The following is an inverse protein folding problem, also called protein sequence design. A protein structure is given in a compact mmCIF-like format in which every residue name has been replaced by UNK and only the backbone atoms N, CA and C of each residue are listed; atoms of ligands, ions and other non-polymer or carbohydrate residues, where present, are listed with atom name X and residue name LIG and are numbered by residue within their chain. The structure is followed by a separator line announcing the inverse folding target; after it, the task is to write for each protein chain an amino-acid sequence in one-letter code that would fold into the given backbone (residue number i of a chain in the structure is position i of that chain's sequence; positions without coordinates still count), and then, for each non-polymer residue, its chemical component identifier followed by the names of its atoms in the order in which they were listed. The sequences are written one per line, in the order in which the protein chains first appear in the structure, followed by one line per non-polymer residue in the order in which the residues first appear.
data_IF_350941628401
#
_entry.id   IF_350941628401
#
_cell.length_a   1.000
_cell.length_b   1.000
_cell.length_c   1.000
_cell.angle_alpha   90.00
_cell.angle_beta   90.00
_cell.angle_gamma   90.00
#
_symmetry.space_group_name_H-M   'P 1'
#
loop_
_entity.id
_entity.type
_entity.pdbx_description
1 polymer ?
#
# COMPACT_ATOMS: atom_id res chain seq x y z
N UNK A 1 -0.89 3.60 -31.45
CA UNK A 1 -1.11 2.30 -30.50
C UNK A 1 0.08 1.81 -30.40
N UNK A 2 1.25 1.66 -31.66
CA UNK A 2 2.17 0.94 -30.99
C UNK A 2 3.58 1.72 -30.13
N UNK A 3 2.85 3.22 -29.78
CA UNK A 3 3.80 4.24 -29.09
C UNK A 3 3.15 4.42 -27.76
N UNK A 4 2.05 4.23 -27.90
CA UNK A 4 1.21 3.77 -26.45
C UNK A 4 2.07 2.72 -25.66
N UNK A 5 2.03 1.58 -26.75
CA UNK A 5 2.52 -0.23 -25.99
C UNK A 5 3.71 -0.10 -25.53
N UNK A 6 5.05 0.69 -26.72
CA UNK A 6 6.00 1.06 -26.08
C UNK A 6 5.88 1.93 -24.82
N UNK A 7 5.18 3.43 -24.58
CA UNK A 7 5.49 4.20 -23.40
C UNK A 7 5.36 3.35 -22.13
N UNK A 8 4.15 1.92 -21.82
CA UNK A 8 3.76 1.36 -20.86
C UNK A 8 4.13 0.15 -20.84
N UNK A 9 4.76 -0.09 -21.56
CA UNK A 9 5.73 -1.85 -21.39
C UNK A 9 6.57 -2.27 -20.41
N UNK A 10 6.90 -1.21 -19.58
CA UNK A 10 8.01 -0.98 -18.75
C UNK A 10 7.23 -1.17 -17.07
N UNK A 11 6.03 -1.19 -17.67
CA UNK A 11 5.18 -0.99 -16.20
C UNK A 11 4.56 -2.66 -15.79
N UNK A 12 5.00 -2.95 -14.57
CA UNK A 12 4.17 -3.94 -13.87
C UNK A 12 2.73 -4.47 -14.18
N UNK A 13 2.17 -5.62 -13.52
CA UNK A 13 1.06 -6.00 -13.27
C UNK A 13 0.27 -5.01 -12.57
N UNK A 14 -0.80 -4.53 -12.99
CA UNK A 14 -2.01 -4.12 -11.81
C UNK A 14 -2.34 -5.41 -10.66
N UNK A 15 -2.68 -4.41 -9.52
CA UNK A 15 -3.18 -5.56 -8.55
C UNK A 15 -4.16 -6.20 -8.98
N UNK A 16 -5.44 -6.29 -9.80
CA UNK A 16 -6.37 -6.95 -10.46
C UNK A 16 -5.85 -8.03 -11.37
N UNK A 17 -4.58 -7.75 -12.04
CA UNK A 17 -4.08 -8.51 -13.23
C UNK A 17 -3.81 -9.83 -12.94
N UNK A 18 -4.54 -11.15 -13.71
CA UNK A 18 -3.69 -12.26 -13.16
C UNK A 18 -2.75 -12.73 -12.75
N UNK A 19 -1.54 -11.64 -13.74
CA UNK A 19 0.22 -11.70 -13.72
C UNK A 19 0.29 -11.43 -12.46
N UNK A 20 -0.32 -10.58 -11.59
CA UNK A 20 0.14 -10.69 -10.09
C UNK A 20 -0.02 -11.80 -9.11
N UNK A 21 0.64 -12.43 -9.44
CA UNK A 21 0.26 -13.80 -8.54
C UNK A 21 1.46 -13.90 -7.68
N UNK A 22 0.94 -15.09 -7.14
CA UNK A 22 1.93 -16.05 -5.83
C UNK A 22 3.12 -15.98 -6.74
N UNK A 23 3.54 -17.19 -7.69
CA UNK A 23 4.11 -17.03 -8.84
C UNK A 23 5.36 -15.75 -9.13
N UNK A 24 4.74 -14.87 -9.51
CA UNK A 24 4.98 -13.84 -9.60
C UNK A 24 6.08 -12.94 -8.09
N UNK A 25 5.10 -12.60 -7.38
CA UNK A 25 6.08 -12.00 -6.34
C UNK A 25 6.83 -12.50 -5.44
N UNK A 26 6.88 -14.16 -5.27
CA UNK A 26 7.97 -14.78 -4.74
C UNK A 26 9.31 -15.00 -6.10
N UNK A 27 8.81 -14.89 -7.11
CA UNK A 27 10.09 -14.75 -8.04
C UNK A 27 11.04 -13.45 -7.85
N UNK A 28 9.90 -12.58 -8.10
CA UNK A 28 10.55 -10.76 -8.17
C UNK A 28 10.98 -10.75 -6.55
N UNK A 29 10.83 -10.86 -5.47
CA UNK A 29 11.13 -10.83 -4.52
C UNK A 29 12.18 -11.52 -3.67
N UNK A 30 12.42 -12.43 -4.79
CA UNK A 30 14.20 -13.04 -4.79
C UNK A 30 15.02 -12.33 -4.64
N UNK A 31 16.02 -12.70 -3.48
CA UNK A 31 17.48 -11.81 -3.74
C UNK A 31 17.09 -10.48 -3.52
N UNK A 32 16.31 -9.88 -3.48
CA UNK A 32 15.79 -8.40 -3.27
C UNK A 32 16.26 -8.20 -1.93
N UNK A 33 16.88 -6.64 -1.71
CA UNK A 33 17.13 -6.39 -0.54
C UNK A 33 16.20 -5.21 0.48
N UNK A 34 15.71 -4.48 -1.04
CA UNK A 34 14.03 -3.40 -0.69
C UNK A 34 13.00 -3.72 0.06
N UNK A 35 12.81 -2.56 0.74
CA UNK A 35 12.01 -2.76 1.55
C UNK A 35 10.38 -3.10 0.80
N UNK A 36 9.91 -3.89 1.77
CA UNK A 36 8.25 -3.53 0.94
C UNK A 36 7.88 -2.51 0.37
N UNK A 37 7.82 -1.13 1.17
CA UNK A 37 7.36 -0.20 0.53
C UNK A 37 7.69 0.72 -0.33
N UNK A 38 8.91 0.16 -0.45
CA UNK A 38 9.34 0.88 -1.74
C UNK A 38 9.12 0.05 -3.19
N UNK A 39 9.05 -1.68 -2.88
CA UNK A 39 8.56 -2.44 -3.79
C UNK A 39 7.17 -1.71 -4.29
N UNK A 40 6.62 -1.86 -3.23
CA UNK A 40 4.98 -1.59 -3.46
C UNK A 40 4.74 0.17 -4.39
N UNK A 41 5.31 0.92 -3.95
CA UNK A 41 5.71 2.23 -4.79
C UNK A 41 6.68 2.02 -6.11
N UNK A 42 7.40 1.27 -7.06
CA UNK A 42 8.01 0.90 -7.64
C UNK A 42 6.89 0.41 -8.96
N UNK A 43 6.63 1.33 -9.71
CA UNK A 43 5.67 1.10 -10.72
C UNK A 43 6.25 0.06 -11.80
N UNK A 44 7.00 -0.42 -11.78
CA UNK A 44 7.91 -1.86 -12.61
C UNK A 44 7.82 -3.11 -12.02
N UNK A 45 7.06 -3.26 -10.51
CA UNK A 45 7.13 -3.85 -9.85
C UNK A 45 5.45 -4.35 -9.91
N UNK A 46 4.85 -3.19 -9.57
CA UNK A 46 3.72 -3.75 -9.59
C UNK A 46 2.06 -1.87 -9.62
N UNK A 47 1.85 -1.78 -10.76
CA UNK A 47 1.12 -0.29 -11.08
C UNK A 47 0.23 -0.15 -10.55
N UNK A 48 -0.21 1.03 -10.01
CA UNK A 48 -1.98 1.46 -9.77
C UNK A 48 -1.66 1.89 -8.63
N UNK A 49 -0.27 1.28 -7.35
CA UNK A 49 -0.65 1.40 -6.10
C UNK A 49 0.53 3.12 -5.86
N UNK A 50 -0.15 3.98 -5.05
CA UNK A 50 -0.11 5.25 -4.94
C UNK A 50 0.41 4.74 -3.45
N UNK A 51 1.19 6.18 -2.46
CA UNK A 51 1.44 6.20 -0.91
C UNK A 51 0.61 6.14 0.10
N UNK A 52 -0.54 6.51 -0.25
CA UNK A 52 -1.39 6.44 0.42
C UNK A 52 -2.32 4.80 0.58
N UNK A 53 -2.21 4.14 -0.58
CA UNK A 53 -2.58 3.08 -0.82
C UNK A 53 -1.45 1.82 0.04
N UNK A 54 -0.26 2.06 -0.23
CA UNK A 54 0.62 1.30 0.20
C UNK A 54 0.27 1.32 1.51
N UNK A 55 0.73 2.57 2.09
CA UNK A 55 0.32 2.24 3.79
C UNK A 55 -0.61 1.50 4.24
N UNK A 56 -1.70 1.95 3.57
CA UNK A 56 -3.33 1.05 4.26
C UNK A 56 -3.02 -0.54 3.93
N UNK A 57 -2.59 -0.91 2.76
CA UNK A 57 -2.14 -2.04 2.15
C UNK A 57 -1.31 -2.88 3.53
N UNK A 58 -0.03 -2.23 3.56
CA UNK A 58 1.00 -3.02 4.90
C UNK A 58 0.51 -2.66 5.98
N UNK A 59 -0.06 -1.85 6.29
CA UNK A 59 -1.30 -1.57 7.45
C UNK A 59 -2.54 -2.74 8.14
N UNK A 60 -3.13 -3.30 6.85
CA UNK A 60 -3.93 -4.61 6.91
C UNK A 60 -3.47 -6.00 6.91
N UNK A 61 -2.40 -6.00 6.04
CA UNK A 61 -1.13 -7.17 5.89
C UNK A 61 -0.18 -7.56 7.51
N UNK A 62 -0.29 -6.57 8.65
CA UNK A 62 0.53 -6.17 9.42
C UNK A 62 1.72 -6.72 9.20
N UNK A 63 2.13 -5.76 8.23
CA UNK A 63 3.62 -5.74 7.81
C UNK A 63 4.07 -4.65 7.94
N UNK A 64 5.51 -4.82 8.41
CA UNK A 64 6.75 -3.01 8.62
C UNK A 64 6.83 -2.62 7.31
N UNK A 65 6.69 -1.79 7.20
CA UNK A 65 6.64 -0.78 5.62
C UNK A 65 8.22 -0.98 5.80
N UNK A 66 9.17 -1.27 6.44
CA UNK A 66 10.69 -1.19 6.20
C UNK A 66 11.27 -2.57 6.00
N UNK A 67 10.81 -3.85 6.21
CA UNK A 67 10.85 -4.97 5.94
C UNK A 67 11.12 -5.32 4.52
N UNK A 68 12.51 -5.83 4.72
CA UNK A 68 13.17 -6.33 3.16
C UNK A 68 12.01 -7.50 2.75
N UNK A 69 12.18 -7.26 1.51
CA UNK A 69 11.42 -8.48 0.90
C UNK A 69 11.34 -9.59 0.76
N UNK A 70 12.84 -9.97 1.06
CA UNK A 70 13.50 -11.23 0.98
C UNK A 70 12.95 -12.13 2.17
N UNK A 71 12.46 -11.15 3.42
CA UNK A 71 12.40 -11.64 4.48
C UNK A 71 10.51 -12.14 4.97
N UNK A 72 10.16 -11.86 3.52
CA UNK A 72 8.50 -12.05 3.65
C UNK A 72 8.04 -13.57 3.10
N UNK A 73 7.30 -14.30 3.89
CA UNK A 73 6.93 -15.60 3.37
C UNK A 73 5.97 -15.94 2.59
N UNK A 74 5.51 -17.21 1.92
CA UNK A 74 4.43 -17.43 1.56
C UNK A 74 3.13 -16.69 1.85
N UNK A 75 2.89 -16.81 3.26
CA UNK A 75 1.63 -16.39 3.51
C UNK A 75 1.71 -14.93 3.68
N UNK A 76 2.77 -14.23 3.83
CA UNK A 76 2.94 -12.16 3.37
C UNK A 76 2.46 -12.34 2.00
N UNK A 77 3.06 -12.68 1.08
CA UNK A 77 2.88 -12.70 -0.30
C UNK A 77 1.34 -13.24 -0.96
N UNK A 78 1.26 -13.85 -0.36
CA UNK A 78 -0.55 -13.95 -0.01
C UNK A 78 -1.75 -13.02 0.22
N UNK A 79 -1.15 -12.94 1.12
CA UNK A 79 -1.86 -11.45 1.73
C UNK A 79 -1.18 -10.03 1.51
N UNK A 80 -0.33 -9.78 0.78
CA UNK A 80 -0.17 -8.78 -0.37
C UNK A 80 -1.13 -8.69 -1.25
N UNK A 81 -1.17 -9.71 -2.39
CA UNK A 81 -2.46 -9.98 -3.17
C UNK A 81 -3.85 -9.45 -3.02
N UNK A 82 -3.78 -10.47 -1.34
CA UNK A 82 -5.78 -10.53 -1.38
C UNK A 82 -6.07 -9.22 -0.46
N UNK A 83 -5.14 -8.61 0.05
CA UNK A 83 -5.09 -6.67 0.61
C UNK A 83 -5.27 -5.94 -0.21
N UNK A 84 -4.39 -6.21 -1.33
CA UNK A 84 -4.57 -5.11 -2.51
C UNK A 84 -5.29 -4.56 -3.21
N UNK A 85 -6.18 -6.07 -3.91
CA UNK A 85 -7.21 -6.11 -4.64
C UNK A 85 -8.01 -6.03 -3.66
N UNK A 86 -8.35 -6.33 -2.07
CA UNK A 86 -9.76 -5.28 -1.36
C UNK A 86 -9.41 -3.63 -1.19
N UNK A 87 -8.16 -3.52 -0.96
CA UNK A 87 -7.98 -2.05 -0.99
C UNK A 87 -8.60 -0.99 -1.61
N UNK A 88 -7.74 -1.42 -3.23
CA UNK A 88 -8.21 -0.82 -4.34
C UNK A 88 -9.96 -0.96 -4.56
N UNK A 89 -10.53 -2.46 -4.40
CA UNK A 89 -12.24 -2.30 -4.98
C UNK A 89 -12.63 -1.40 -3.94
N UNK A 90 -12.27 -0.92 -2.94
CA UNK A 90 -13.07 -0.17 -1.96
C UNK A 90 -12.51 1.21 -2.07
N UNK A 91 -11.72 1.48 -2.62
CA UNK A 91 -11.36 2.89 -3.11
C UNK A 91 -12.00 3.17 -4.66
N UNK A 92 -12.14 2.34 -5.50
CA UNK A 92 -12.70 2.33 -6.55
C UNK A 92 -14.55 2.96 -6.90
N UNK A 93 -14.82 1.81 -5.22
CA UNK A 93 -16.41 1.78 -4.95
C UNK A 93 -16.39 2.94 -4.61
N UNK A 94 -16.08 3.60 -3.60
CA UNK A 94 -16.00 5.33 -3.01
C UNK A 94 -15.61 6.12 -3.53
N UNK A 95 -15.60 6.29 -5.08
CA UNK A 95 -15.52 6.79 -6.50
C UNK A 95 -13.72 7.00 -6.45
N UNK A 96 -12.75 6.68 -6.04
CA UNK A 96 -11.43 6.50 -6.52
C UNK A 96 -10.69 7.94 -5.64
N UNK A 97 -11.00 7.84 -4.21
CA UNK A 97 -10.11 8.81 -3.41
C UNK A 97 -8.90 9.43 -3.96
N UNK A 98 -8.53 10.59 -4.39
CA UNK A 98 -7.65 11.64 -4.03
C UNK A 98 -8.05 12.37 -3.53
N UNK A 99 -7.32 12.95 -2.26
CA UNK A 99 -6.63 14.01 -1.29
C UNK A 99 -7.55 15.24 -1.88
N UNK A 100 -7.31 15.28 -3.07
CA UNK A 100 -8.01 16.48 -3.80
C UNK A 100 -9.78 16.33 -3.81
N UNK A 101 -10.43 15.16 -4.70
CA UNK A 101 -11.49 14.85 -4.25
C UNK A 101 -12.16 15.13 -2.70
N UNK A 102 -11.25 14.64 -2.08
CA UNK A 102 -11.85 14.33 -0.70
C UNK A 102 -12.20 16.13 -0.19
N UNK A 103 -10.90 17.25 -0.73
CA UNK A 103 -11.05 18.58 0.11
C UNK A 103 -12.26 19.27 -0.75
N UNK A 104 -12.44 18.76 -2.10
CA UNK A 104 -13.48 19.40 -2.91
C UNK A 104 -14.99 19.26 -2.37
N UNK A 105 -15.39 17.63 -1.95
CA UNK A 105 -16.89 17.38 -1.52
C UNK A 105 -16.98 17.33 -0.33
N UNK A 106 -16.03 18.15 0.69
CA UNK A 106 -16.73 17.87 2.25
C UNK A 106 -16.28 19.14 2.76
N UNK A 107 -15.36 19.78 2.33
CA UNK A 107 -14.39 21.29 2.95
C UNK A 107 -13.77 20.97 4.19
N UNK A 108 -13.93 19.92 5.05
CA UNK A 108 -13.83 19.06 6.27
C UNK A 108 -12.33 18.25 6.56
N UNK A 109 -10.88 18.84 6.71
CA UNK A 109 -10.09 18.18 7.28
C UNK A 109 -10.29 16.61 8.15
N UNK A 110 -11.21 16.86 8.70
CA UNK A 110 -11.79 15.73 9.82
C UNK A 110 -12.18 14.63 9.04
N UNK A 111 -13.27 14.65 7.96
CA UNK A 111 -13.97 13.56 7.78
C UNK A 111 -12.83 12.56 6.24
N UNK A 112 -11.62 13.21 6.31
CA UNK A 112 -10.30 12.26 4.94
C UNK A 112 -9.71 11.81 6.45
N UNK A 113 -9.44 11.95 7.43
CA UNK A 113 -9.08 11.33 8.13
C UNK A 113 -9.75 9.76 8.89
N UNK A 114 -11.05 10.26 8.84
CA UNK A 114 -11.69 8.65 9.13
C UNK A 114 -11.87 7.54 8.32
N UNK A 115 -11.76 7.89 7.11
CA UNK A 115 -11.90 7.36 6.14
C UNK A 115 -10.62 6.04 5.66
N UNK A 116 -9.26 6.59 6.66
CA UNK A 116 -8.32 5.90 6.77
C UNK A 116 -8.06 5.39 7.95
N UNK A 117 -7.11 3.96 7.57
CA UNK A 117 -7.04 3.41 9.05
C UNK A 117 -5.48 3.87 9.79
N UNK A 118 -4.63 3.81 8.65
CA UNK A 118 -3.45 4.37 9.08
C UNK A 118 -2.90 5.77 8.80
N UNK A 119 -2.90 6.22 7.13
CA UNK A 119 -3.14 7.61 6.85
C UNK A 119 -3.05 8.28 7.01
N UNK A 120 -1.97 9.68 7.44
CA UNK A 120 -2.70 10.84 7.92
C UNK A 120 -3.13 10.36 9.48
N UNK A 121 -3.18 9.70 10.52
CA UNK A 121 -3.11 8.98 11.76
C UNK A 121 -2.09 9.12 12.75
N UNK A 122 -1.26 10.04 12.58
CA UNK A 122 0.20 10.11 13.22
C UNK A 122 -0.60 10.79 14.53
N UNK A 123 -0.10 9.60 15.99
CA UNK A 123 0.03 10.29 17.02
C UNK A 123 -1.72 9.66 17.77
N UNK A 124 -2.18 9.51 16.50
CA UNK A 124 -3.85 8.54 17.12
C UNK A 124 -3.71 6.90 17.48
N UNK A 125 -4.80 6.28 17.83
CA UNK A 125 -4.88 4.96 18.54
C UNK A 125 -4.91 4.19 17.71
N UNK A 126 -4.28 3.19 17.21
CA UNK A 126 -4.30 1.83 16.04
C UNK A 126 -5.79 1.57 16.12
N UNK A 127 -6.60 1.54 15.00
CA UNK A 127 -7.78 0.99 14.82
C UNK A 127 -7.96 -0.58 14.87
N UNK A 128 -6.64 -1.74 15.00
CA UNK A 128 -6.83 -2.91 15.45
C UNK A 128 -7.62 -3.24 16.09
N UNK A 129 -8.88 -3.92 16.79
CA UNK A 129 -9.29 -4.67 17.74
C UNK A 129 -7.73 -4.89 18.47
N UNK A 130 -7.81 -4.54 20.30
CA UNK A 130 -7.17 -4.79 20.78
C UNK A 130 -5.52 -4.77 21.17
N UNK A 131 -5.23 -3.70 19.76
CA UNK A 131 -3.86 -3.11 19.48
C UNK A 131 -3.82 -1.68 20.49
N UNK A 132 -2.60 -1.83 21.47
CA UNK A 132 -2.55 -0.59 22.04
C UNK A 132 -1.63 0.68 21.41
N UNK A 133 -1.63 0.12 20.33
CA UNK A 133 -0.69 0.92 19.75
C UNK A 133 -0.68 2.48 19.41
N UNK A 134 -0.03 3.66 18.72
CA UNK A 134 0.00 4.65 18.39
C UNK A 134 0.47 4.15 17.24
N UNK A 135 -0.09 5.32 16.12
CA UNK A 135 0.35 5.46 14.70
C UNK A 135 1.51 6.49 14.46
N UNK A 136 2.43 5.73 14.27
CA UNK A 136 3.97 6.56 13.57
C UNK A 136 3.89 6.47 12.16
N UNK A 137 4.96 7.58 12.34
CA UNK A 137 5.33 8.58 11.18
C UNK A 137 6.67 8.32 10.94
N UNK A 138 6.91 7.94 9.61
CA UNK A 138 8.34 7.61 9.36
C UNK A 138 8.48 8.04 7.70
N UNK A 139 9.51 9.05 7.38
CA UNK A 139 9.89 9.31 5.89
C UNK A 139 10.81 8.27 5.55
N UNK A 140 10.61 7.48 4.48
CA UNK A 140 10.83 6.49 4.17
C UNK A 140 10.87 7.08 2.46
N UNK A 141 11.82 7.06 1.58
CA UNK A 141 12.49 7.50 0.00
C UNK A 141 11.53 8.74 0.00
N UNK A 142 12.18 9.99 1.13
CA UNK A 142 11.57 11.21 0.31
C UNK A 142 9.74 11.41 0.50
N UNK A 143 9.05 10.13 1.03
CA UNK A 143 7.55 10.07 1.59
C UNK A 143 7.02 9.49 2.93
N UNK A 144 5.86 10.25 3.74
CA UNK A 144 5.62 9.60 4.34
C UNK A 144 5.25 8.51 4.46
N UNK A 145 5.64 7.75 5.53
CA UNK A 145 5.12 6.81 5.83
C UNK A 145 3.75 6.79 7.08
N UNK A 146 3.12 5.72 7.05
CA UNK A 146 2.39 6.06 8.67
C UNK A 146 1.99 4.09 8.69
N UNK A 147 2.17 3.68 9.94
CA UNK A 147 2.17 2.75 10.19
C UNK A 147 1.94 2.94 12.07
N UNK A 148 1.52 1.19 12.42
CA UNK A 148 1.56 1.11 13.79
C UNK A 148 2.52 -0.33 13.98
N UNK A 149 4.12 0.08 14.70
CA UNK A 149 4.89 -0.32 14.94
C UNK A 149 4.91 -1.64 16.07
N UNK A 150 3.19 -1.88 17.11
CA UNK A 150 2.95 -2.75 18.17
C UNK A 150 2.32 -4.01 16.79
N UNK A 151 1.73 -3.25 15.79
CA UNK A 151 1.05 -4.65 14.84
C UNK A 151 1.83 -5.61 13.92
N UNK A 152 2.13 -4.36 13.05
CA UNK A 152 3.15 -4.68 12.03
C UNK A 152 4.30 -4.59 11.87
N UNK A 153 4.86 -5.98 12.16
CA UNK A 153 5.95 -6.80 12.69
C UNK A 153 6.86 -6.72 10.69
#
# INVERSE_FOLDING_TARGET
LNLLKKRFAHLGPEPFDSKFSLNYISSYFRKKKRSIKNLLLDQHFVSGIGNIYASEILFLCKINPIKKVLLLNKKDHLNLIKISKKVLSNAIKKGGSSIRDFKNTSGKKGDFQRNFKVYEREGLKCKINKCEGIIKRKVISNRSTFFCNTCQK
#
